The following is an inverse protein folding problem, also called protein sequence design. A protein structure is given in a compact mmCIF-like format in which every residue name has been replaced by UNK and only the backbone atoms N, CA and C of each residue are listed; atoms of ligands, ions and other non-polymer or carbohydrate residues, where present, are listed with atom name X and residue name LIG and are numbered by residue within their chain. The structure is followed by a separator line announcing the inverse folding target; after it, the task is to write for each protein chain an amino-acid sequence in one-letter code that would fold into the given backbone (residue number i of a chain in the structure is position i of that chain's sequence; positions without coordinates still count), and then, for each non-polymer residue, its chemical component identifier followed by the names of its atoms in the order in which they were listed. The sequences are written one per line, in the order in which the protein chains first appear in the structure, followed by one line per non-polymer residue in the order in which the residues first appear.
data_IF_224585295435
#
_entry.id   IF_224585295435
#
_cell.length_a   1.000
_cell.length_b   1.000
_cell.length_c   1.000
_cell.angle_alpha   90.00
_cell.angle_beta   90.00
_cell.angle_gamma   90.00
#
_symmetry.space_group_name_H-M   'P 1'
#
loop_
_entity.id
_entity.type
_entity.pdbx_description
1 polymer ?
#
# COMPACT_ATOMS: atom_id res chain seq x y z
N UNK A 1 -20.97 3.59 -21.21
CA UNK A 1 -21.84 2.43 -21.82
C UNK A 1 -23.30 2.63 -21.23
N UNK A 2 -24.34 2.12 -21.58
CA UNK A 2 -25.65 1.19 -20.91
C UNK A 2 -24.94 0.65 -19.87
N UNK A 3 -25.59 0.56 -18.46
CA UNK A 3 -25.12 -0.11 -17.52
C UNK A 3 -23.96 -0.08 -16.90
N UNK A 4 -22.94 0.35 -17.50
CA UNK A 4 -21.37 0.84 -16.72
C UNK A 4 -20.78 -0.62 -18.05
N UNK A 5 -21.52 -1.46 -18.68
CA UNK A 5 -21.06 -2.13 -19.98
C UNK A 5 -19.56 -2.22 -20.79
N UNK A 6 -19.68 -1.28 -20.68
CA UNK A 6 -18.01 -0.63 -21.46
C UNK A 6 -16.62 -0.87 -20.01
N UNK A 7 -17.36 -0.14 -19.33
CA UNK A 7 -16.55 -0.43 -17.65
C UNK A 7 -16.33 -1.94 -17.41
N UNK A 8 -16.97 -2.77 -17.23
CA UNK A 8 -16.91 -4.05 -16.83
C UNK A 8 -16.08 -4.60 -18.33
N UNK A 9 -16.57 -4.68 -19.11
CA UNK A 9 -15.57 -4.93 -20.15
C UNK A 9 -13.68 -4.75 -20.66
N UNK A 10 -14.03 -3.40 -20.13
CA UNK A 10 -12.69 -3.06 -20.28
C UNK A 10 -11.57 -3.41 -18.57
N UNK A 11 -12.42 -3.57 -17.84
CA UNK A 11 -12.03 -4.07 -16.73
C UNK A 11 -11.67 -5.62 -16.76
N UNK A 12 -12.20 -6.37 -17.13
CA UNK A 12 -11.97 -7.52 -17.84
C UNK A 12 -10.84 -7.88 -18.94
N UNK A 13 -11.02 -7.06 -19.85
CA UNK A 13 -9.61 -7.06 -21.25
C UNK A 13 -8.40 -6.84 -20.26
N UNK A 14 -8.33 -5.61 -19.43
CA UNK A 14 -7.20 -4.91 -19.04
C UNK A 14 -6.59 -5.66 -17.49
N UNK A 15 -7.75 -6.67 -16.96
CA UNK A 15 -7.02 -7.22 -15.77
C UNK A 15 -7.11 -5.55 -14.55
N UNK A 16 -7.23 -4.57 -15.02
CA UNK A 16 -7.37 -3.33 -13.67
C UNK A 16 -9.00 -3.32 -13.27
N UNK A 17 -8.90 -2.39 -11.79
CA UNK A 17 -10.18 -1.94 -11.77
C UNK A 17 -10.19 -0.33 -12.38
N UNK A 18 -11.14 0.14 -12.95
CA UNK A 18 -11.19 1.05 -14.03
C UNK A 18 -12.99 1.86 -12.82
N UNK A 19 -11.88 3.40 -12.32
CA UNK A 19 -12.96 3.89 -11.24
C UNK A 19 -13.06 5.41 -12.46
N UNK A 20 -14.55 5.91 -12.77
CA UNK A 20 -15.04 6.73 -13.50
C UNK A 20 -15.65 7.85 -12.76
N UNK A 21 -14.60 8.28 -13.00
CA UNK A 21 -14.67 9.91 -12.62
C UNK A 21 -15.24 11.60 -13.40
N UNK A 22 -15.85 12.30 -13.06
CA UNK A 22 -16.30 13.08 -14.16
C UNK A 22 -14.93 14.15 -13.64
N UNK A 23 -15.21 15.13 -14.81
CA UNK A 23 -13.63 16.14 -14.97
C UNK A 23 -13.65 17.18 -13.44
N UNK A 24 -15.06 17.62 -12.75
CA UNK A 24 -14.58 18.15 -11.82
C UNK A 24 -14.72 17.59 -10.43
N UNK A 25 -14.91 16.01 -10.24
CA UNK A 25 -14.63 14.92 -9.26
C UNK A 25 -13.26 14.94 -9.31
N UNK A 26 -12.43 14.81 -10.17
CA UNK A 26 -11.24 14.38 -10.18
C UNK A 26 -10.25 15.77 -9.79
N UNK A 27 -10.77 17.03 -10.01
CA UNK A 27 -10.03 17.86 -9.70
C UNK A 27 -10.60 18.21 -8.53
N UNK A 28 -11.74 18.08 -7.95
CA UNK A 28 -12.03 18.26 -6.59
C UNK A 28 -10.96 17.26 -5.72
N UNK A 29 -11.36 15.81 -5.83
CA UNK A 29 -9.86 14.88 -5.48
C UNK A 29 -8.68 15.72 -5.31
N UNK A 30 -8.25 16.45 -6.49
CA UNK A 30 -6.54 16.41 -6.66
C UNK A 30 -6.27 17.62 -5.80
N UNK A 31 -7.07 18.78 -5.50
CA UNK A 31 -7.32 19.73 -4.78
C UNK A 31 -7.69 18.88 -2.93
N UNK A 32 -8.07 18.22 -2.75
CA UNK A 32 -8.47 17.89 -1.60
C UNK A 32 -6.86 16.91 -1.39
N UNK A 33 -6.36 16.09 -1.94
CA UNK A 33 -4.99 15.03 -1.90
C UNK A 33 -3.53 16.26 -1.66
N UNK A 34 -4.03 17.50 -2.51
CA UNK A 34 -2.93 18.54 -2.22
C UNK A 34 -2.98 19.13 -0.91
N UNK A 35 -4.09 19.92 -0.51
CA UNK A 35 -4.29 20.40 0.48
C UNK A 35 -4.31 19.84 2.07
N UNK A 36 -4.38 18.00 1.76
CA UNK A 36 -4.25 17.03 2.71
C UNK A 36 -2.76 17.07 3.08
N UNK A 37 -1.94 16.75 1.98
CA UNK A 37 -0.56 16.58 2.11
C UNK A 37 -0.18 17.85 2.22
N UNK A 38 -0.65 19.13 1.96
CA UNK A 38 0.24 20.37 2.49
C UNK A 38 0.35 20.08 3.97
N UNK A 39 -0.54 19.91 4.57
CA UNK A 39 -1.53 20.04 6.06
C UNK A 39 -0.56 18.56 6.75
N UNK A 40 -0.42 17.95 6.15
CA UNK A 40 0.85 17.19 6.60
C UNK A 40 2.05 17.41 7.01
N UNK A 41 2.81 17.77 5.56
CA UNK A 41 3.66 18.59 5.71
C UNK A 41 4.33 19.61 6.73
N UNK A 42 3.17 20.55 6.99
CA UNK A 42 3.02 21.57 8.31
C UNK A 42 3.47 21.10 8.95
N UNK A 43 2.60 20.21 9.62
CA UNK A 43 2.07 19.31 10.89
C UNK A 43 3.73 18.67 11.19
N UNK A 44 3.79 17.52 10.35
CA UNK A 44 5.20 17.29 10.60
C UNK A 44 6.45 17.64 10.57
N UNK A 45 6.73 18.36 9.73
CA UNK A 45 8.14 18.66 9.80
C UNK A 45 8.06 20.22 9.71
N UNK A 46 6.94 20.90 10.65
CA UNK A 46 7.27 22.39 11.14
C UNK A 46 7.36 22.96 10.23
N UNK A 47 6.79 22.94 9.12
CA UNK A 47 7.09 23.88 7.03
C UNK A 47 5.76 24.62 7.55
N UNK A 48 6.32 26.12 6.75
CA UNK A 48 5.70 26.97 6.51
C UNK A 48 4.17 26.46 5.30
N UNK A 49 3.43 27.34 5.01
CA UNK A 49 2.19 26.53 3.96
C UNK A 49 2.97 26.87 2.72
N UNK A 50 3.85 28.06 2.12
CA UNK A 50 4.45 28.09 0.81
C UNK A 50 5.52 26.88 1.09
N UNK A 51 6.52 26.90 1.99
CA UNK A 51 7.19 25.43 1.61
C UNK A 51 6.65 24.38 1.64
N UNK A 52 5.82 23.98 2.81
CA UNK A 52 4.90 22.72 1.94
C UNK A 52 4.46 22.41 0.60
N UNK A 53 3.47 23.79 0.37
CA UNK A 53 3.24 23.82 -1.23
C UNK A 53 3.92 23.46 -1.88
N UNK A 54 5.18 23.61 -1.93
CA UNK A 54 6.41 23.94 -2.74
C UNK A 54 6.67 22.49 -2.95
N UNK A 55 7.06 21.52 -1.89
CA UNK A 55 7.42 20.54 -1.61
C UNK A 55 6.13 19.27 -2.16
N UNK A 56 4.97 19.72 -2.15
CA UNK A 56 3.87 18.80 -2.66
C UNK A 56 4.17 18.99 -4.25
N UNK A 57 4.17 20.39 -4.65
CA UNK A 57 4.51 20.46 -6.19
C UNK A 57 5.41 20.08 -6.94
N UNK A 58 6.38 19.68 -6.30
CA UNK A 58 7.41 18.54 -6.89
C UNK A 58 7.63 17.39 -6.73
N UNK A 59 6.37 17.03 -6.24
CA UNK A 59 6.13 15.00 -6.32
C UNK A 59 5.91 14.95 -4.96
N UNK A 60 6.26 15.58 -4.23
CA UNK A 60 6.27 14.31 -2.41
C UNK A 60 4.83 14.33 -2.02
N UNK A 61 4.75 12.73 -1.97
CA UNK A 61 3.84 12.40 -1.39
C UNK A 61 3.22 11.89 -0.21
N UNK A 62 4.76 11.28 0.47
CA UNK A 62 4.70 11.06 1.89
C UNK A 62 6.06 11.25 2.32
N UNK A 63 5.99 11.39 4.26
CA UNK A 63 7.14 11.73 4.89
C UNK A 63 8.15 10.80 4.40
N UNK A 64 8.23 9.71 3.93
CA UNK A 64 8.66 8.67 3.82
C UNK A 64 9.52 8.67 2.95
N UNK A 65 9.27 9.56 1.79
CA UNK A 65 10.03 10.04 0.61
C UNK A 65 10.56 11.06 1.36
N UNK A 66 10.87 12.29 2.27
CA UNK A 66 11.15 12.99 2.58
C UNK A 66 12.48 12.50 3.79
N UNK A 67 12.07 11.89 4.81
CA UNK A 67 13.04 10.52 5.36
C UNK A 67 14.39 10.12 4.75
N UNK A 68 14.44 9.48 3.73
CA UNK A 68 14.91 8.66 2.98
C UNK A 68 15.22 8.62 1.68
N UNK A 69 14.82 9.85 1.02
CA UNK A 69 15.32 10.27 -0.27
C UNK A 69 16.76 10.64 -0.42
N UNK A 70 17.84 10.65 -1.18
CA UNK A 70 18.89 11.14 -1.57
C UNK A 70 18.87 13.19 -1.30
N UNK A 71 20.34 13.61 -0.63
CA UNK A 71 20.02 14.77 0.13
C UNK A 71 20.42 15.82 -0.81
N UNK A 72 20.65 15.06 -2.01
CA UNK A 72 20.62 15.90 -3.39
C UNK A 72 19.64 16.49 -4.18
N UNK A 73 18.28 15.51 -3.82
CA UNK A 73 16.86 16.04 -4.74
C UNK A 73 16.59 17.37 -3.44
N UNK A 74 16.51 17.22 -2.24
CA UNK A 74 16.35 17.82 -1.16
C UNK A 74 17.04 19.47 -1.41
N UNK A 75 18.09 19.42 -2.00
CA UNK A 75 19.33 20.40 -2.26
C UNK A 75 18.80 21.45 -3.66
N UNK A 76 17.73 20.61 -4.68
CA UNK A 76 17.47 21.32 -5.59
C UNK A 76 16.46 21.70 -5.09
N UNK A 77 15.43 22.10 -4.52
CA UNK A 77 14.88 22.74 -3.82
C UNK A 77 14.80 24.38 -4.07
N UNK A 78 14.47 25.57 -3.99
CA UNK A 78 14.90 26.76 -3.67
C UNK A 78 14.46 27.01 -2.28
N UNK A 79 15.51 27.36 -1.42
CA UNK A 79 15.67 27.63 -0.25
C UNK A 79 16.11 26.59 0.81
N UNK A 80 16.52 25.48 0.53
CA UNK A 80 16.64 24.34 1.08
C UNK A 80 18.58 24.11 1.03
N UNK A 81 19.28 24.51 2.04
CA UNK A 81 20.32 24.40 2.09
C UNK A 81 20.72 22.62 2.58
N UNK A 82 22.30 22.28 2.70
CA UNK A 82 22.71 21.41 3.55
C UNK A 82 22.08 21.10 4.82
N UNK A 83 22.12 21.96 5.58
CA UNK A 83 21.53 21.51 7.24
C UNK A 83 19.84 21.93 7.01
N UNK A 84 19.37 22.53 6.56
CA UNK A 84 17.87 22.35 6.33
C UNK A 84 17.40 21.26 6.35
N UNK A 85 18.25 20.40 4.51
CA UNK A 85 17.60 19.45 4.31
C UNK A 85 18.60 18.20 5.42
N UNK A 86 19.16 18.46 6.25
CA UNK A 86 19.34 17.32 7.16
C UNK A 86 18.09 17.36 7.99
N UNK A 87 17.62 18.62 8.40
CA UNK A 87 16.82 18.78 9.65
C UNK A 87 15.88 18.50 9.56
N UNK A 88 15.16 18.62 8.04
CA UNK A 88 13.96 18.11 7.31
C UNK A 88 13.64 16.59 7.61
N UNK A 89 15.23 16.04 7.44
CA UNK A 89 15.20 14.69 6.73
C UNK A 89 15.26 13.99 8.73
N UNK A 90 15.67 14.77 9.56
CA UNK A 90 15.26 14.22 10.50
C UNK A 90 14.21 14.52 11.50
N UNK A 91 13.75 15.50 11.20
CA UNK A 91 12.29 15.27 11.65
C UNK A 91 11.14 14.40 11.31
N UNK A 92 11.22 14.67 9.97
CA UNK A 92 10.17 13.40 8.98
C UNK A 92 11.01 12.41 9.79
N UNK A 93 12.02 11.35 9.98
CA UNK A 93 12.25 10.55 10.66
C UNK A 93 11.68 10.48 11.81
N UNK A 94 11.78 11.16 12.63
CA UNK A 94 12.06 11.63 14.75
C UNK A 94 9.97 11.03 14.20
N UNK A 95 9.20 11.98 13.32
CA UNK A 95 7.30 11.86 13.21
C UNK A 95 7.60 10.54 12.95
N UNK A 96 7.66 9.82 11.53
CA UNK A 96 7.41 8.98 11.34
C UNK A 96 8.17 7.66 12.66
N UNK A 97 8.74 7.86 13.84
CA UNK A 97 9.51 6.79 14.54
C UNK A 97 8.67 7.20 15.92
N UNK A 98 7.82 8.12 16.17
CA UNK A 98 6.83 8.36 17.26
C UNK A 98 5.89 8.09 16.83
N UNK A 99 5.21 8.13 15.07
CA UNK A 99 3.93 7.73 14.74
C UNK A 99 3.43 5.85 15.09
N UNK A 100 4.94 5.37 14.85
CA UNK A 100 5.38 3.87 15.07
C UNK A 100 5.16 3.65 16.41
N UNK A 101 5.82 3.94 17.19
CA UNK A 101 5.45 3.90 18.63
C UNK A 101 4.47 3.85 19.11
N UNK A 102 3.54 5.16 18.97
CA UNK A 102 2.23 5.35 19.10
C UNK A 102 1.01 4.24 18.58
N UNK A 103 1.75 3.86 17.71
CA UNK A 103 0.37 2.89 16.80
C UNK A 103 0.96 1.31 17.14
N UNK A 104 2.38 1.02 18.50
CA UNK A 104 2.62 -0.42 18.81
C UNK A 104 1.94 -0.56 20.33
N UNK A 105 1.87 1.03 21.29
CA UNK A 105 1.14 1.27 22.06
C UNK A 105 -0.59 1.10 21.91
N UNK A 106 -1.00 1.59 21.05
CA UNK A 106 -2.43 1.25 21.05
C UNK A 106 -2.37 -0.24 20.43
N UNK A 107 -1.66 -0.72 19.51
CA UNK A 107 -1.89 -2.42 19.51
C UNK A 107 -1.35 -3.27 20.53
N UNK A 108 -0.85 -3.05 21.82
CA UNK A 108 -0.95 -3.46 22.44
C UNK A 108 -1.61 -3.09 23.91
N UNK A 109 -2.41 -1.87 23.68
CA UNK A 109 -3.58 -1.71 24.17
C UNK A 109 -5.00 -2.61 23.72
N UNK A 110 -4.80 -2.85 22.54
CA UNK A 110 -5.99 -3.55 21.90
C UNK A 110 -5.67 -4.83 22.25
N UNK A 111 -4.42 -5.60 22.72
CA UNK A 111 -4.32 -7.15 23.17
C UNK A 111 -3.82 -7.47 22.00
N UNK A 112 -2.96 -7.39 21.02
CA UNK A 112 -2.30 -7.79 20.36
C UNK A 112 -1.08 -8.40 21.00
N UNK A 113 -0.75 -9.23 20.16
CA UNK A 113 0.06 -10.38 20.91
C UNK A 113 1.65 -10.24 20.15
N UNK A 114 2.79 -10.82 21.37
CA UNK A 114 3.92 -9.89 20.62
C UNK A 114 4.31 -11.04 19.32
N UNK A 115 3.59 -12.18 18.99
CA UNK A 115 3.72 -12.75 17.73
C UNK A 115 3.51 -11.76 16.65
N UNK A 116 2.42 -11.12 16.79
CA UNK A 116 1.79 -10.39 15.69
C UNK A 116 2.91 -9.24 15.58
N UNK A 117 3.21 -8.84 16.54
CA UNK A 117 3.86 -7.14 16.74
C UNK A 117 5.61 -7.95 15.75
N UNK A 118 6.06 -8.53 16.44
CA UNK A 118 7.29 -9.02 15.65
C UNK A 118 7.12 -9.76 14.11
N UNK A 119 5.76 -9.90 13.52
CA UNK A 119 6.14 -10.33 12.31
C UNK A 119 6.49 -9.60 11.15
N UNK A 120 7.55 -9.96 10.61
CA UNK A 120 8.00 -9.18 9.18
C UNK A 120 6.76 -9.12 7.60
N UNK A 121 6.84 -7.63 7.59
CA UNK A 121 5.83 -7.53 6.10
C UNK A 121 4.63 -6.54 6.72
N UNK A 122 4.94 -6.42 8.41
CA UNK A 122 3.62 -5.88 8.61
C UNK A 122 4.02 -4.26 9.66
N UNK A 123 3.66 -3.25 9.12
CA UNK A 123 3.76 -2.20 9.80
C UNK A 123 2.84 -1.47 11.36
N UNK A 124 3.68 -1.29 12.11
CA UNK A 124 2.83 -0.72 13.47
C UNK A 124 1.63 -0.43 13.04
N UNK A 125 1.05 0.43 12.07
CA UNK A 125 0.23 0.93 11.42
C UNK A 125 -1.17 0.00 10.66
N UNK A 126 -0.48 -1.07 10.53
CA UNK A 126 -1.08 -1.82 9.90
C UNK A 126 -1.70 -2.98 10.53
N UNK A 127 -0.72 -3.40 11.81
CA UNK A 127 -1.11 -4.31 12.61
C UNK A 127 -2.21 -3.53 13.61
N UNK A 128 -2.57 -2.65 13.84
CA UNK A 128 -3.69 -1.59 14.52
C UNK A 128 -4.56 -1.38 13.76
N UNK A 129 -4.30 -1.53 12.61
CA UNK A 129 -5.72 -1.88 11.44
C UNK A 129 -6.41 -2.93 11.50
N UNK A 130 -5.49 -4.22 11.68
CA UNK A 130 -5.92 -5.63 12.24
C UNK A 130 -6.24 -5.54 13.97
N UNK A 131 -5.65 -5.08 14.53
CA UNK A 131 -6.61 -5.57 15.89
C UNK A 131 -7.54 -4.41 16.00
N UNK A 132 -8.13 -3.41 15.35
CA UNK A 132 -9.26 -2.97 15.36
C UNK A 132 -10.63 -4.23 14.50
N UNK A 133 -10.33 -4.70 13.81
CA UNK A 133 -10.84 -5.77 13.17
C UNK A 133 -10.99 -6.97 14.43
N UNK A 134 -10.41 -7.10 15.21
CA UNK A 134 -9.85 -8.07 16.27
C UNK A 134 -8.90 -9.48 15.91
N UNK A 135 -8.21 -9.22 14.43
CA UNK A 135 -6.92 -9.77 14.11
C UNK A 135 -6.03 -9.67 15.73
N UNK A 136 -5.53 -10.20 16.50
CA UNK A 136 -5.34 -10.02 17.30
C UNK A 136 -3.36 -10.96 17.41
N UNK A 137 -3.89 -12.12 17.31
CA UNK A 137 -2.59 -13.26 17.15
C UNK A 137 -2.05 -13.55 15.81
N UNK A 138 -0.89 -14.42 15.75
CA UNK A 138 -0.47 -14.65 14.39
C UNK A 138 -1.36 -15.69 13.74
N UNK A 139 -1.81 -16.39 14.59
CA UNK A 139 -3.05 -17.52 14.13
C UNK A 139 -3.91 -17.01 13.35
N UNK A 140 -4.75 -16.23 14.02
CA UNK A 140 -5.68 -14.85 13.99
C UNK A 140 -5.07 -14.47 12.32
N UNK A 141 -4.45 -13.88 12.42
CA UNK A 141 -4.02 -13.10 11.07
C UNK A 141 -3.53 -14.27 9.62
N UNK A 142 -3.18 -15.45 9.95
CA UNK A 142 -2.81 -16.19 9.45
C UNK A 142 -4.44 -17.62 8.33
N UNK A 143 -5.24 -17.18 9.17
CA UNK A 143 -6.66 -17.62 9.22
C UNK A 143 -6.83 -16.28 7.79
N UNK A 144 -6.63 -15.18 8.23
CA UNK A 144 -7.16 -14.13 6.90
C UNK A 144 -7.67 -14.82 5.41
N UNK A 145 -8.27 -14.44 4.84
CA UNK A 145 -8.23 -14.17 3.69
C UNK A 145 -7.58 -13.28 2.42
N UNK A 146 -6.56 -13.61 1.88
CA UNK A 146 -5.68 -12.43 0.99
C UNK A 146 -6.60 -11.22 0.52
N UNK A 147 -8.30 -11.83 -0.14
CA UNK A 147 -9.10 -10.62 -0.39
C UNK A 147 -9.34 -9.46 0.86
N UNK A 148 -9.58 -10.36 1.90
CA UNK A 148 -9.87 -9.72 3.49
C UNK A 148 -8.81 -8.60 3.22
N UNK A 149 -7.78 -8.37 3.47
CA UNK A 149 -6.40 -7.95 3.61
C UNK A 149 -6.36 -6.47 2.59
N UNK A 150 -6.11 -7.63 1.24
CA UNK A 150 -5.99 -6.50 0.00
C UNK A 150 -7.58 -5.93 -0.55
N UNK A 151 -8.35 -6.31 -0.30
CA UNK A 151 -9.89 -6.07 -0.80
C UNK A 151 -10.03 -6.41 -2.21
N UNK A 152 -11.12 -6.33 -2.21
CA UNK A 152 -11.79 -6.78 -3.65
C UNK A 152 -13.05 -6.54 -4.42
N UNK A 153 -13.66 -7.45 -5.16
CA UNK A 153 -14.94 -6.97 -5.66
C UNK A 153 -15.73 -8.29 -5.52
N UNK A 154 -16.99 -8.45 -5.10
CA UNK A 154 -17.68 -9.70 -4.53
C UNK A 154 -18.45 -9.43 -5.69
N UNK A 155 -19.60 -10.28 -5.95
CA UNK A 155 -20.44 -10.03 -7.25
C UNK A 155 -22.08 -10.68 -6.42
N UNK A 156 -22.76 -9.44 -5.89
CA UNK A 156 -23.94 -9.95 -4.91
C UNK A 156 -25.12 -9.18 -6.43
N UNK A 157 -25.95 -10.26 -6.02
CA UNK A 157 -27.31 -10.40 -7.05
C UNK A 157 -26.93 -9.64 -8.61
N UNK A 158 -26.01 -10.14 -9.08
CA UNK A 158 -25.91 -9.58 -10.12
C UNK A 158 -24.52 -8.25 -10.32
N UNK A 159 -24.49 -7.57 -9.33
CA UNK A 159 -24.01 -6.28 -8.81
C UNK A 159 -22.85 -6.42 -8.35
N UNK A 160 -21.36 -5.73 -8.78
CA UNK A 160 -20.11 -5.79 -8.16
C UNK A 160 -20.43 -4.65 -7.28
N UNK A 161 -19.74 -5.43 -6.13
CA UNK A 161 -20.10 -4.52 -4.90
C UNK A 161 -18.51 -4.33 -4.21
N UNK A 162 -18.13 -3.63 -3.91
CA UNK A 162 -16.49 -3.13 -3.45
C UNK A 162 -16.48 -3.28 -2.13
N UNK A 163 -15.57 -4.85 -2.10
CA UNK A 163 -15.21 -5.14 -0.53
C UNK A 163 -14.00 -4.43 -0.15
N UNK A 164 -13.85 -3.58 0.67
CA UNK A 164 -12.74 -2.88 1.08
C UNK A 164 -11.64 -3.61 1.88
N UNK A 165 -10.66 -3.81 1.99
CA UNK A 165 -9.31 -5.10 2.56
C UNK A 165 -9.41 -3.91 4.07
N UNK A 166 -8.66 -4.47 5.13
CA UNK A 166 -7.99 -4.10 5.86
C UNK A 166 -6.77 -3.34 5.76
N UNK A 167 -6.06 -3.96 5.13
CA UNK A 167 -5.42 -2.82 4.11
C UNK A 167 -4.57 -2.56 3.15
N UNK A 168 -5.97 -2.09 2.15
CA UNK A 168 -6.59 -1.85 0.97
C UNK A 168 -5.54 -0.11 1.06
N UNK A 169 -6.29 0.34 2.46
CA UNK A 169 -5.47 1.86 2.63
C UNK A 169 -3.60 1.93 2.62
N UNK A 170 -3.03 1.18 2.89
CA UNK A 170 -1.56 1.14 2.90
C UNK A 170 -1.17 0.33 1.25
N UNK A 171 -2.01 0.19 0.49
CA UNK A 171 -1.38 -0.02 -1.02
C UNK A 171 -1.23 -1.81 -0.60
N UNK A 172 -1.32 -2.24 -0.27
CA UNK A 172 -1.04 -4.01 -0.21
C UNK A 172 -2.24 -4.40 -1.00
N UNK A 173 -1.10 -5.04 -1.88
CA UNK A 173 -1.66 -5.57 -3.48
C UNK A 173 -2.34 -7.01 -2.72
N UNK A 174 -3.08 -7.96 -3.66
CA UNK A 174 -3.28 -8.93 -3.54
C UNK A 174 -2.31 -9.92 -3.22
N UNK A 175 -1.82 -9.80 -4.23
CA UNK A 175 -0.49 -11.04 -4.07
C UNK A 175 0.45 -10.57 -2.62
N UNK A 176 0.63 -9.35 -2.54
CA UNK A 176 1.80 -8.96 -1.00
C UNK A 176 1.21 -9.50 0.36
N UNK A 177 -0.66 -9.41 0.06
CA UNK A 177 -1.28 -10.19 0.88
C UNK A 177 -1.50 -11.83 1.43
N UNK A 178 -1.10 -12.41 0.16
CA UNK A 178 -1.33 -13.78 0.07
C UNK A 178 -0.08 -13.96 0.47
N UNK A 179 1.15 -13.21 0.31
CA UNK A 179 2.47 -13.69 0.87
C UNK A 179 2.75 -13.53 2.17
N UNK A 180 2.20 -12.39 2.96
CA UNK A 180 2.39 -12.75 3.99
C UNK A 180 1.16 -13.50 4.91
N UNK A 181 0.47 -13.59 4.42
CA UNK A 181 -0.69 -14.99 5.08
C UNK A 181 0.39 -16.36 4.72
N UNK A 182 0.51 -16.66 3.59
CA UNK A 182 1.31 -18.20 3.58
C UNK A 182 2.89 -17.71 4.60
N UNK A 183 3.23 -16.67 4.75
CA UNK A 183 4.63 -16.45 5.41
C UNK A 183 4.23 -17.05 6.71
N UNK A 184 3.27 -16.06 7.46
CA UNK A 184 2.44 -16.64 8.38
C UNK A 184 1.94 -17.85 9.05
N UNK A 185 1.27 -18.58 7.98
CA UNK A 185 1.35 -20.07 7.97
C UNK A 185 2.23 -20.82 7.82
N UNK A 186 3.57 -20.69 7.77
CA UNK A 186 4.49 -21.45 7.78
C UNK A 186 5.50 -20.96 8.75
N UNK A 187 5.38 -20.12 9.69
CA UNK A 187 6.04 -19.28 10.83
C UNK A 187 4.92 -20.39 11.49
N UNK A 188 3.78 -20.30 11.73
CA UNK A 188 2.93 -21.53 12.42
C UNK A 188 3.20 -22.96 12.11
N UNK A 189 3.77 -23.60 10.93
CA UNK A 189 3.96 -25.05 10.56
C UNK A 189 2.32 -25.25 9.92
N UNK A 190 1.79 -24.52 9.53
CA UNK A 190 0.62 -25.00 8.94
C UNK A 190 0.97 -25.31 7.68
N UNK A 191 1.79 -24.95 6.81
CA UNK A 191 2.43 -25.25 5.27
C UNK A 191 3.47 -25.57 5.48
N UNK A 192 4.29 -26.40 5.14
CA UNK A 192 5.67 -26.92 4.59
C UNK A 192 6.45 -25.76 3.95
N UNK A 193 7.75 -25.25 4.53
CA UNK A 193 8.12 -24.37 3.43
C UNK A 193 8.71 -24.56 1.51
N UNK A 194 8.68 -26.46 2.19
CA UNK A 194 9.30 -27.25 0.46
C UNK A 194 7.86 -26.84 -0.42
N UNK A 195 6.56 -26.66 0.04
CA UNK A 195 5.47 -27.05 -1.08
C UNK A 195 4.86 -25.11 -1.17
N UNK A 196 5.81 -24.46 -0.27
CA UNK A 196 5.66 -22.70 -0.86
C UNK A 196 6.88 -22.36 -1.79
N UNK A 197 8.07 -23.30 -1.52
CA UNK A 197 8.88 -23.22 -2.99
C UNK A 197 8.39 -23.48 -3.88
N UNK A 198 7.71 -24.24 -4.23
CA UNK A 198 7.06 -25.23 -4.96
C UNK A 198 5.73 -24.51 -5.77
N UNK A 199 5.66 -23.25 -5.31
CA UNK A 199 4.25 -22.65 -5.47
C UNK A 199 5.05 -21.34 -6.70
N UNK A 200 5.82 -20.78 -5.53
CA UNK A 200 6.97 -19.83 -6.36
C UNK A 200 7.28 -19.71 -7.59
N UNK A 201 8.05 -21.24 -7.51
CA UNK A 201 8.94 -21.31 -8.66
C UNK A 201 7.81 -22.01 -10.02
N UNK A 202 6.90 -22.31 -9.61
CA UNK A 202 5.65 -22.73 -10.63
C UNK A 202 4.82 -21.19 -11.15
N UNK A 203 5.12 -19.93 -10.10
CA UNK A 203 4.39 -18.95 -10.56
C UNK A 203 5.09 -17.69 -11.39
N UNK A 204 6.67 -18.41 -11.27
CA UNK A 204 7.89 -17.48 -12.20
C UNK A 204 8.06 -18.46 -13.61
N UNK A 205 7.56 -19.86 -13.54
CA UNK A 205 7.70 -20.68 -14.80
C UNK A 205 6.24 -20.08 -15.44
N UNK A 206 5.06 -20.07 -15.38
CA UNK A 206 3.93 -19.66 -15.87
C UNK A 206 3.94 -18.17 -16.51
N UNK A 207 4.84 -17.45 -15.52
CA UNK A 207 4.97 -15.99 -16.46
C UNK A 207 5.79 -16.13 -17.37
N UNK A 208 6.91 -16.82 -17.19
CA UNK A 208 7.71 -16.76 -18.61
C UNK A 208 7.65 -17.73 -19.11
N UNK A 209 6.11 -18.26 -19.64
CA UNK A 209 5.69 -19.09 -20.14
C UNK A 209 4.83 -18.57 -21.46
N UNK A 210 4.80 -16.98 -20.46
CA UNK A 210 3.55 -16.42 -21.77
C UNK A 210 3.97 -15.62 -23.29
N UNK A 211 5.52 -15.40 -23.29
CA UNK A 211 6.33 -14.47 -24.29
C UNK A 211 6.65 -15.25 -25.43
N UNK A 212 6.11 -16.83 -25.33
CA UNK A 212 6.94 -17.36 -26.52
C UNK A 212 5.98 -18.10 -27.82
N UNK A 213 4.83 -17.40 -27.80
CA UNK A 213 3.84 -18.03 -29.07
C UNK A 213 3.20 -16.50 -29.48
N UNK A 214 3.93 -15.55 -30.17
CA UNK A 214 3.62 -14.86 -31.31
C UNK A 214 4.27 -14.33 -32.54
N UNK A 215 4.94 -15.68 -33.09
CA UNK A 215 5.77 -15.23 -33.79
C UNK A 215 6.89 -16.26 -34.94
N UNK A 216 5.52 -16.75 -35.41
CA UNK A 216 5.99 -17.42 -36.97
C UNK A 216 5.01 -17.82 -37.87
N UNK A 217 4.21 -17.03 -38.44
CA UNK A 217 3.86 -17.40 -40.20
C UNK A 217 3.47 -15.97 -40.64
N UNK A 218 4.56 -15.76 -41.09
CA UNK A 218 4.52 -15.03 -42.69
C UNK A 218 5.79 -14.90 -43.91
N UNK A 219 5.47 -16.38 -44.53
CA UNK A 219 6.40 -16.17 -45.57
C UNK A 219 6.53 -17.66 -46.28
N UNK A 220 5.24 -17.67 -47.03
CA UNK A 220 5.80 -17.99 -48.92
C UNK A 220 4.53 -17.14 -49.72
#
# INVERSE_FOLDING_TARGET
GRRGQNVRLASQLTGLDIDIMTESQESERRQQEFSERTQLFMTALDLDEFFAQLRVSEGFTSLEEVAYVDQDELLVIDGVDESTAEELQARARDYLDAQNQAALEKARALGVEQSLIDFEGLTPQMIVALAEDGVKTLEDFATCADWELAGGWTTVDGQRVKDTGLLEKFDVSLEEAQTMVMTARVQLGWVDPAELAASRDAEDDAELGTDEEDGEEAGV
#
